data_IF_810924071877
#
_entry.id   IF_810924071877
#
_cell.length_a   1.000
_cell.length_b   1.000
_cell.length_c   1.000
_cell.angle_alpha   90.00
_cell.angle_beta   90.00
_cell.angle_gamma   90.00
#
_symmetry.space_group_name_H-M   'P 1'
#
loop_
_entity.id
_entity.type
_entity.pdbx_description
1 polymer ?
#
# COMPACT_ATOMS: atom_id res chain seq x y z
N UNK A 1 -22.68 7.09 -7.66
CA UNK A 1 -22.09 5.47 -7.90
C UNK A 1 -22.70 5.53 -6.57
N UNK A 2 -23.28 3.99 -6.60
CA UNK A 2 -23.54 3.38 -5.45
C UNK A 2 -23.05 2.38 -4.65
N UNK A 3 -22.61 2.57 -3.53
CA UNK A 3 -21.68 1.91 -2.92
C UNK A 3 -22.04 0.74 -2.37
N UNK A 4 -21.28 -0.31 -2.74
CA UNK A 4 -21.57 -1.72 -2.30
C UNK A 4 -21.49 -2.70 -3.27
N UNK A 5 -21.70 -2.33 -4.38
CA UNK A 5 -21.54 -2.90 -5.59
C UNK A 5 -20.28 -3.67 -5.97
N UNK A 6 -19.24 -3.35 -5.85
CA UNK A 6 -17.92 -3.84 -5.89
C UNK A 6 -16.89 -3.06 -4.70
N UNK A 7 -16.38 -4.57 -4.12
CA UNK A 7 -15.86 -3.84 -2.54
C UNK A 7 -14.52 -3.87 -3.37
N UNK A 8 -13.87 -3.95 -4.61
CA UNK A 8 -12.90 -3.51 -5.08
C UNK A 8 -12.52 -1.91 -5.41
N UNK A 9 -13.94 -1.38 -5.97
CA UNK A 9 -13.94 0.15 -6.15
C UNK A 9 -14.30 0.76 -5.04
N UNK A 10 -15.48 0.18 -3.98
CA UNK A 10 -15.39 1.02 -2.90
C UNK A 10 -14.50 0.89 -2.25
N UNK A 11 -13.53 0.14 -2.13
CA UNK A 11 -12.03 0.01 -1.46
C UNK A 11 -11.35 0.89 -2.04
N UNK A 12 -11.07 1.00 -3.38
CA UNK A 12 -10.20 1.77 -4.01
C UNK A 12 -10.52 3.56 -3.78
N UNK A 13 -12.16 4.00 -3.53
CA UNK A 13 -12.32 5.58 -3.11
C UNK A 13 -11.89 5.65 -1.50
N UNK A 14 -11.24 4.56 -1.11
CA UNK A 14 -10.63 5.00 0.48
C UNK A 14 -8.74 5.11 0.43
N UNK A 15 -8.41 5.13 -0.93
CA UNK A 15 -7.11 5.11 -0.72
C UNK A 15 -6.86 6.82 -0.91
N UNK A 16 -5.99 7.25 -0.08
CA UNK A 16 -5.32 8.78 0.09
C UNK A 16 -6.63 9.78 0.59
N UNK A 17 -7.46 9.05 1.62
CA UNK A 17 -8.49 9.52 2.32
C UNK A 17 -8.20 10.18 3.44
N UNK A 18 -7.97 9.29 4.90
CA UNK A 18 -7.83 9.59 6.28
C UNK A 18 -6.55 8.21 6.71
N UNK A 19 -6.29 8.49 7.89
CA UNK A 19 -5.45 7.37 8.77
C UNK A 19 -4.12 7.72 8.79
N UNK A 20 -3.65 7.20 8.57
CA UNK A 20 -1.82 7.18 8.80
C UNK A 20 -1.44 8.25 7.92
N UNK A 21 -0.27 8.64 8.24
CA UNK A 21 0.32 9.48 7.43
C UNK A 21 1.78 9.09 6.41
N UNK A 22 1.72 9.12 5.39
CA UNK A 22 3.01 8.71 4.59
C UNK A 22 4.08 10.14 4.03
N UNK A 23 4.95 9.83 4.74
CA UNK A 23 5.82 11.05 4.12
C UNK A 23 6.34 10.85 3.04
N UNK A 24 6.54 11.22 1.91
CA UNK A 24 7.04 10.17 0.45
C UNK A 24 8.52 11.19 0.16
N UNK A 25 9.51 10.65 -0.21
CA UNK A 25 10.41 11.41 -0.94
C UNK A 25 10.14 13.07 -2.16
N UNK A 26 9.10 12.83 -2.03
CA UNK A 26 9.05 14.15 -3.05
C UNK A 26 7.48 15.00 -1.77
N UNK A 27 8.48 15.28 -0.76
CA UNK A 27 7.63 15.76 0.88
C UNK A 27 6.23 15.87 0.69
N UNK A 28 5.43 14.94 -0.56
CA UNK A 28 3.77 14.64 -0.37
C UNK A 28 3.91 13.66 0.84
N UNK A 29 2.42 13.72 0.86
CA UNK A 29 1.64 13.39 2.38
C UNK A 29 0.93 12.53 1.32
N UNK A 30 0.50 11.23 1.64
CA UNK A 30 -0.39 10.56 1.53
C UNK A 30 -0.96 9.69 2.76
N UNK A 31 -2.31 9.37 2.79
CA UNK A 31 -2.83 8.68 4.27
C UNK A 31 -3.58 7.56 3.70
N UNK A 32 -3.46 7.03 5.09
CA UNK A 32 -3.72 5.14 4.73
C UNK A 32 -4.18 4.57 5.93
N UNK A 33 -5.41 3.24 6.03
CA UNK A 33 -5.50 2.44 7.01
C UNK A 33 -4.55 1.66 7.71
N UNK A 34 -4.17 1.68 8.43
CA UNK A 34 -2.96 0.66 9.11
C UNK A 34 -3.66 -0.95 9.23
N UNK A 35 -5.32 -0.88 9.79
CA UNK A 35 -6.29 -2.35 9.56
C UNK A 35 -5.87 -3.14 8.46
N UNK A 36 -6.71 -1.76 6.99
CA UNK A 36 -6.08 -2.02 5.72
C UNK A 36 -4.77 -2.89 5.41
N UNK A 37 -3.42 -1.78 5.86
CA UNK A 37 -2.36 -2.41 5.52
C UNK A 37 -1.95 -3.62 5.94
N UNK A 38 -2.20 -3.34 7.00
CA UNK A 38 -1.52 -4.89 8.03
C UNK A 38 -2.19 -6.43 7.55
N UNK A 39 -3.68 -5.95 7.24
CA UNK A 39 -4.42 -7.10 6.59
C UNK A 39 -3.87 -7.97 5.43
N UNK A 40 -3.41 -6.97 4.80
CA UNK A 40 -3.11 -6.92 3.19
C UNK A 40 -1.59 -7.17 3.03
N UNK A 41 -0.65 -6.91 4.12
CA UNK A 41 1.20 -6.94 3.75
C UNK A 41 1.09 -7.13 5.19
N UNK A 42 2.36 -8.15 5.37
CA UNK A 42 2.82 -8.76 6.73
C UNK A 42 4.02 -8.31 6.85
N UNK A 43 4.39 -7.08 5.84
CA UNK A 43 5.66 -5.78 5.86
C UNK A 43 4.92 -4.90 6.85
N UNK A 44 4.01 -4.56 6.35
CA UNK A 44 3.18 -3.19 6.86
C UNK A 44 2.72 -3.89 8.52
N UNK A 45 2.33 -4.88 8.30
CA UNK A 45 2.01 -5.31 9.86
C UNK A 45 2.84 -5.47 10.75
N UNK A 46 4.39 -5.83 10.54
CA UNK A 46 5.23 -5.79 11.08
C UNK A 46 5.94 -4.39 11.52
N UNK A 47 5.51 -3.83 10.56
CA UNK A 47 5.74 -2.55 10.58
C UNK A 47 5.05 -1.43 11.94
N UNK A 48 3.47 -1.79 11.42
CA UNK A 48 2.67 -0.88 12.31
C UNK A 48 2.04 -1.48 13.67
N UNK A 49 2.32 -2.70 14.10
CA UNK A 49 2.19 -3.47 15.13
C UNK A 49 3.20 -4.29 15.87
N UNK A 50 4.22 -4.21 15.50
CA UNK A 50 5.92 -4.37 16.66
C UNK A 50 5.81 -3.95 17.92
N UNK A 51 5.16 -2.76 18.57
CA UNK A 51 4.84 -2.15 19.70
C UNK A 51 6.17 -1.19 19.86
N UNK A 52 7.03 -0.79 18.88
CA UNK A 52 7.85 0.42 18.65
C UNK A 52 7.29 1.22 18.18
N UNK A 53 8.32 3.01 17.93
CA UNK A 53 7.74 3.73 17.60
C UNK A 53 6.84 4.12 16.54
N UNK A 54 6.65 3.68 15.49
CA UNK A 54 5.96 3.56 14.42
C UNK A 54 4.30 2.79 14.88
N UNK A 55 4.18 1.91 16.01
CA UNK A 55 2.90 1.37 16.36
C UNK A 55 2.46 2.43 16.72
N UNK A 56 2.70 3.47 17.72
CA UNK A 56 2.28 5.01 18.09
C UNK A 56 1.95 6.32 17.65
N UNK A 57 3.49 6.58 16.30
CA UNK A 57 2.96 7.39 15.59
C UNK A 57 1.94 7.39 14.39
N UNK A 58 1.24 9.08 14.50
CA UNK A 58 0.24 9.04 12.88
C UNK A 58 1.09 9.41 12.00
N UNK A 59 2.31 9.20 11.69
CA UNK A 59 2.81 9.18 10.02
C UNK A 59 4.22 8.81 10.21
N UNK A 60 4.35 7.98 9.26
CA UNK A 60 5.77 7.33 8.92
C UNK A 60 6.54 7.90 7.65
N UNK A 61 7.88 7.68 7.88
CA UNK A 61 8.49 8.86 6.42
C UNK A 61 8.73 7.95 5.66
N UNK A 62 9.17 7.64 4.86
CA UNK A 62 9.42 6.93 3.45
C UNK A 62 10.25 7.53 2.54
N UNK A 63 11.66 7.81 2.68
CA UNK A 63 12.43 8.70 2.05
C UNK A 63 13.42 8.36 0.33
N UNK A 64 12.88 7.12 0.46
CA UNK A 64 13.05 6.55 -1.11
C UNK A 64 11.95 6.12 -1.91
N UNK A 65 10.61 6.54 -1.42
CA UNK A 65 9.63 6.56 -2.26
C UNK A 65 8.79 7.64 -2.64
N UNK A 66 8.76 8.36 -3.34
CA UNK A 66 8.03 9.20 -3.67
C UNK A 66 6.62 8.96 -4.09
N UNK A 67 5.62 9.63 -4.01
CA UNK A 67 4.49 9.72 -3.91
C UNK A 67 3.47 9.30 -5.11
N UNK A 68 4.22 9.33 -6.34
CA UNK A 68 2.98 8.24 -7.26
C UNK A 68 3.48 6.93 -6.91
N UNK A 69 4.99 6.67 -6.31
CA UNK A 69 5.10 4.95 -6.43
C UNK A 69 4.15 5.03 -4.57
N UNK A 70 3.88 5.42 -3.57
CA UNK A 70 3.34 4.79 -2.64
C UNK A 70 1.78 4.77 -3.10
N UNK A 71 1.22 5.67 -3.90
CA UNK A 71 0.35 5.01 -4.29
C UNK A 71 -0.67 3.91 -5.31
N UNK A 72 0.82 3.62 -6.09
CA UNK A 72 0.58 2.37 -6.85
C UNK A 72 0.52 1.37 -5.63
N UNK A 73 1.61 1.68 -4.42
CA UNK A 73 1.88 0.36 -3.58
C UNK A 73 0.09 0.46 -2.77
N UNK A 74 -0.58 1.63 -2.43
CA UNK A 74 -1.39 1.58 -1.38
C UNK A 74 -3.02 1.03 -2.66
N UNK A 75 -2.53 1.57 -3.88
CA UNK A 75 -3.56 0.77 -5.00
C UNK A 75 -3.63 -0.73 -5.01
N UNK A 76 -2.45 -1.25 -5.08
CA UNK A 76 -2.40 -2.79 -4.65
C UNK A 76 -2.66 -3.32 -3.62
N UNK A 77 -2.84 -2.84 -2.62
CA UNK A 77 -3.25 -3.21 -0.79
C UNK A 77 -4.26 -3.12 -1.01
N UNK A 78 -4.95 -2.07 -1.55
CA UNK A 78 -6.35 -1.68 -1.65
C UNK A 78 -7.19 -2.64 -2.42
N UNK A 79 -6.71 -3.01 -3.65
CA UNK A 79 -7.59 -3.61 -4.47
C UNK A 79 -7.12 -4.90 -5.18
N UNK A 80 -6.32 -5.06 -4.91
CA UNK A 80 -5.44 -6.19 -5.22
C UNK A 80 -5.07 -6.62 -6.25
N UNK A 81 -4.84 -4.95 -7.25
CA UNK A 81 -4.80 -5.27 -8.59
C UNK A 81 -4.17 -3.58 -8.79
N UNK A 82 -2.95 -3.57 -9.59
CA UNK A 82 -2.35 -2.03 -10.46
C UNK A 82 -2.82 -1.92 -12.01
N UNK A 83 -2.78 -1.16 -12.32
CA UNK A 83 -3.35 -0.77 -13.41
C UNK A 83 -1.62 -0.84 -14.26
N UNK A 84 -1.55 -1.77 -15.49
CA UNK A 84 0.03 -1.86 -15.96
C UNK A 84 0.84 -0.03 -16.69
N UNK A 85 -0.47 0.65 -17.15
CA UNK A 85 0.12 1.86 -17.39
C UNK A 85 0.44 2.73 -16.39
N UNK A 86 0.08 2.02 -14.87
CA UNK A 86 0.95 3.40 -13.62
C UNK A 86 2.02 2.80 -13.54
N UNK A 87 2.95 0.88 -13.92
CA UNK A 87 3.86 1.15 -13.74
C UNK A 87 4.98 1.40 -14.79
N UNK A 88 6.17 2.22 -14.41
CA UNK A 88 6.81 2.93 -15.39
C UNK A 88 8.46 1.89 -15.04
N UNK A 89 9.65 2.08 -15.88
CA UNK A 89 10.43 1.34 -15.90
C UNK A 89 11.36 2.39 -14.64
N UNK A 90 11.12 3.10 -14.57
CA UNK A 90 12.15 3.97 -13.83
C UNK A 90 11.40 3.94 -12.23
N UNK A 91 10.41 2.96 -11.87
CA UNK A 91 9.56 2.95 -10.35
C UNK A 91 9.91 2.02 -9.66
N UNK A 92 11.09 2.28 -9.03
CA UNK A 92 11.53 1.31 -7.28
C UNK A 92 10.45 -0.10 -6.98
N UNK A 93 9.46 0.43 -7.56
CA UNK A 93 8.24 -0.25 -7.00
C UNK A 93 8.03 -1.35 -7.15
N UNK A 94 8.71 -2.33 -8.16
CA UNK A 94 8.70 -3.34 -8.57
C UNK A 94 9.44 -4.39 -7.29
N UNK A 95 10.39 -4.03 -7.20
CA UNK A 95 11.09 -5.05 -5.95
C UNK A 95 10.27 -4.53 -4.76
N UNK A 96 9.89 -3.58 -4.07
CA UNK A 96 8.80 -3.28 -3.33
C UNK A 96 7.09 -4.11 -3.24
N UNK A 97 6.81 -4.42 -4.01
CA UNK A 97 5.99 -4.85 -4.94
C UNK A 97 6.03 -6.09 -4.48
N UNK A 98 7.47 -6.50 -5.37
CA UNK A 98 7.62 -8.15 -5.04
C UNK A 98 8.11 -8.84 -3.62
N UNK A 99 8.18 -7.92 -2.50
CA UNK A 99 8.24 -8.08 -1.24
C UNK A 99 7.06 -8.02 -0.49
N UNK A 100 6.12 -7.07 -0.85
CA UNK A 100 4.72 -7.57 -0.24
C UNK A 100 4.03 -8.30 -0.93
N UNK A 101 4.75 -8.56 -1.84
CA UNK A 101 3.54 -10.08 -2.98
C UNK A 101 3.67 -11.62 -2.96
N UNK A 102 5.06 -11.55 -2.51
CA UNK A 102 5.28 -13.06 -1.93
C UNK A 102 5.69 -13.73 -0.36
N UNK A 103 4.99 -14.36 -0.28
CA UNK A 103 4.80 -15.64 -0.51
C UNK A 103 3.56 -16.07 -0.82
N UNK A 104 2.66 -15.98 -0.94
CA UNK A 104 1.83 -16.36 -1.27
C UNK A 104 0.88 -16.99 -2.50
N UNK A 105 1.48 -15.92 -3.86
CA UNK A 105 0.45 -15.68 -4.93
C UNK A 105 0.94 -16.75 -5.86
N UNK A 106 2.69 -16.66 -6.31
CA UNK A 106 3.72 -17.86 -6.40
C UNK A 106 3.04 -19.62 -6.33
N UNK A 107 2.98 -19.66 -5.40
CA UNK A 107 2.66 -20.87 -4.35
C UNK A 107 1.25 -21.48 -5.12
N UNK A 108 0.13 -20.64 -5.60
CA UNK A 108 -1.48 -21.07 -5.64
C UNK A 108 -1.88 -20.56 -7.40
N UNK A 109 -0.77 -20.04 -7.88
CA UNK A 109 -1.23 -19.91 -9.89
C UNK A 109 -0.09 -21.36 -10.58
N UNK A 110 0.64 -22.00 -9.56
CA UNK A 110 1.42 -23.20 -10.44
C UNK A 110 0.92 -24.60 -10.24
N UNK A 111 -0.07 -24.59 -9.49
CA UNK A 111 -0.82 -25.75 -9.33
C UNK A 111 -2.23 -25.78 -9.84
#
# INVERSE_FOLDING_TARGET
MTKGLSLKQDLRLLINNRGIEFLCEDEKKLHAYRAILAARSEVFNKLLYNGMKETYENQISFPKINSAGMEIILEYIYTGSVKRESLTKDNTIEAFLFSIISPSRFYYENH
#
